data_IF_566822682678
#
_entry.id   IF_566822682678
#
_cell.length_a   1.000
_cell.length_b   1.000
_cell.length_c   1.000
_cell.angle_alpha   90.00
_cell.angle_beta   90.00
_cell.angle_gamma   90.00
#
_symmetry.space_group_name_H-M   'P 1'
#
loop_
_entity.id
_entity.type
_entity.pdbx_description
1 polymer ?
#
# COMPACT_ATOMS: atom_id res chain seq x y z
N UNK A 1 -19.24 7.61 -6.54
CA UNK A 1 -17.84 7.08 -7.25
C UNK A 1 -17.00 5.91 -6.54
N UNK A 2 -16.40 6.74 -5.65
CA UNK A 2 -15.40 5.64 -5.05
C UNK A 2 -15.79 5.42 -4.19
N UNK A 3 -17.02 5.11 -3.70
CA UNK A 3 -17.13 4.10 -2.73
C UNK A 3 -17.83 2.67 -3.50
N UNK A 4 -18.06 2.76 -4.40
CA UNK A 4 -18.13 1.75 -5.73
C UNK A 4 -16.97 0.95 -5.85
N UNK A 5 -16.45 2.06 -6.26
CA UNK A 5 -14.89 1.57 -6.21
C UNK A 5 -14.15 0.75 -5.38
N UNK A 6 -13.97 1.28 -4.09
CA UNK A 6 -13.56 0.59 -2.35
C UNK A 6 -14.18 -0.39 -2.29
N UNK A 7 -15.83 -0.41 -2.82
CA UNK A 7 -16.52 -1.82 -2.65
C UNK A 7 -16.66 -3.00 -3.75
N UNK A 8 -15.98 -2.74 -5.13
CA UNK A 8 -15.24 -3.55 -5.86
C UNK A 8 -13.95 -4.16 -5.61
N UNK A 9 -12.94 -3.04 -4.97
CA UNK A 9 -12.00 -3.73 -4.49
C UNK A 9 -11.83 -4.86 -2.96
N UNK A 10 -12.87 -4.70 -2.27
CA UNK A 10 -12.88 -5.65 -0.79
C UNK A 10 -14.47 -5.98 -0.94
N UNK A 11 -14.59 -7.20 -1.61
CA UNK A 11 -15.69 -7.82 -1.70
C UNK A 11 -15.85 -9.00 -0.33
N UNK A 12 -13.93 -8.90 -0.12
CA UNK A 12 -13.78 -9.50 1.47
C UNK A 12 -13.52 -8.80 2.51
N UNK A 13 -12.69 -7.46 2.24
CA UNK A 13 -11.79 -6.67 2.65
C UNK A 13 -12.62 -5.12 3.12
N UNK A 14 -13.75 -5.54 2.61
CA UNK A 14 -14.34 -4.17 3.33
C UNK A 14 -14.68 -3.35 4.16
N UNK A 15 -14.19 -4.28 5.26
CA UNK A 15 -14.04 -3.59 6.75
C UNK A 15 -12.59 -2.83 6.42
N UNK A 16 -11.66 -2.84 5.95
CA UNK A 16 -10.37 -2.49 6.14
C UNK A 16 -10.35 -0.99 5.46
N UNK A 17 -11.42 -1.42 3.87
CA UNK A 17 -11.34 0.29 3.51
C UNK A 17 -12.18 1.17 3.74
N UNK A 18 -13.31 0.31 5.20
CA UNK A 18 -14.30 1.92 6.07
C UNK A 18 -13.13 1.90 7.01
N UNK A 19 -12.49 1.19 7.33
CA UNK A 19 -11.29 2.48 8.59
C UNK A 19 -10.18 2.89 8.28
N UNK A 20 -9.84 2.62 6.75
CA UNK A 20 -9.38 3.57 6.28
C UNK A 20 -9.99 5.26 5.84
N UNK A 21 -11.21 5.36 5.38
CA UNK A 21 -11.91 6.09 4.94
C UNK A 21 -12.63 7.04 6.03
N UNK A 22 -12.92 5.80 7.23
CA UNK A 22 -13.04 6.75 8.56
C UNK A 22 -11.78 7.70 9.12
N UNK A 23 -10.53 6.82 8.84
CA UNK A 23 -9.37 7.36 9.48
C UNK A 23 -9.09 8.63 8.83
N UNK A 24 -8.80 8.23 7.59
CA UNK A 24 -8.63 9.22 6.70
C UNK A 24 -9.45 9.39 5.46
N UNK A 25 -9.96 10.77 5.82
CA UNK A 25 -11.30 10.78 4.82
C UNK A 25 -10.78 11.53 3.14
N UNK A 26 -9.66 12.10 3.48
CA UNK A 26 -8.92 12.60 2.40
C UNK A 26 -8.56 11.82 1.27
N UNK A 27 -8.81 10.39 1.74
CA UNK A 27 -8.59 8.82 0.26
C UNK A 27 -9.95 9.33 -0.58
N UNK A 28 -11.33 9.81 -0.39
CA UNK A 28 -12.34 10.15 -0.89
C UNK A 28 -12.38 11.53 -1.69
N UNK A 29 -11.09 12.23 -1.40
CA UNK A 29 -11.36 13.49 -2.22
C UNK A 29 -10.33 13.35 -3.61
N UNK A 30 -9.54 12.60 -3.07
CA UNK A 30 -8.63 12.28 -4.28
C UNK A 30 -9.43 10.91 -5.64
N UNK A 31 -9.09 11.25 -6.50
CA UNK A 31 -10.00 10.98 -7.84
C UNK A 31 -8.85 9.14 -7.68
N UNK A 32 -9.51 7.94 -7.42
CA UNK A 32 -9.81 6.72 -7.59
C UNK A 32 -9.14 6.08 -8.77
N UNK A 33 -9.47 6.32 -9.70
CA UNK A 33 -8.94 6.17 -11.35
C UNK A 33 -6.95 6.87 -11.62
N UNK A 34 -7.44 8.08 -11.29
CA UNK A 34 -5.98 8.96 -11.47
C UNK A 34 -5.10 8.84 -10.58
N UNK A 35 -5.03 8.74 -9.49
CA UNK A 35 -4.24 8.50 -8.04
C UNK A 35 -4.04 6.97 -7.75
N UNK A 36 -5.44 6.40 -6.81
CA UNK A 36 -5.58 5.50 -5.98
C UNK A 36 -5.17 4.49 -7.14
N UNK A 37 -5.80 3.64 -7.84
CA UNK A 37 -5.07 2.83 -8.95
C UNK A 37 -3.84 2.21 -9.30
N UNK A 38 -3.32 4.03 -10.05
CA UNK A 38 -1.59 3.74 -10.00
C UNK A 38 -0.72 3.42 -8.76
N UNK A 39 -1.48 3.81 -7.50
CA UNK A 39 -0.21 3.99 -6.45
C UNK A 39 -0.56 2.32 -5.67
N UNK A 40 -1.56 2.19 -5.82
CA UNK A 40 -1.68 0.80 -5.39
C UNK A 40 -1.18 -0.50 -6.70
N UNK A 41 -1.35 -0.38 -7.60
CA UNK A 41 -0.58 -1.08 -8.71
C UNK A 41 0.91 -0.90 -8.72
N UNK A 42 1.72 0.20 -8.11
CA UNK A 42 3.18 0.52 -7.97
C UNK A 42 3.45 -0.69 -6.82
N UNK A 43 2.24 -0.16 -5.77
CA UNK A 43 2.80 -0.49 -4.81
C UNK A 43 3.35 -2.29 -4.52
N UNK A 44 1.81 -2.79 -5.52
CA UNK A 44 1.91 -4.37 -5.91
C UNK A 44 2.86 -4.94 -6.41
N UNK A 45 3.68 -3.88 -7.30
CA UNK A 45 4.38 -4.04 -8.30
C UNK A 45 5.98 -4.28 -7.00
N UNK A 46 5.81 -3.08 -6.39
CA UNK A 46 7.09 -3.01 -5.49
C UNK A 46 7.04 -4.15 -4.45
N UNK A 47 6.48 -4.33 -3.54
CA UNK A 47 5.78 -5.49 -2.85
C UNK A 47 5.78 -7.16 -3.24
N UNK A 48 5.78 -7.23 -4.98
CA UNK A 48 5.40 -8.50 -5.56
C UNK A 48 4.22 -9.11 -5.20
N UNK A 49 3.43 -8.77 -4.85
CA UNK A 49 2.22 -9.18 -4.45
C UNK A 49 1.10 -8.88 -5.01
N UNK A 50 -0.26 -10.11 -5.49
CA UNK A 50 -1.13 -9.72 -6.42
C UNK A 50 -2.05 -8.78 -6.31
N UNK A 51 -2.34 -8.74 -4.59
CA UNK A 51 -3.08 -7.72 -4.01
C UNK A 51 -2.55 -6.83 -2.40
N UNK A 52 -2.44 -5.64 -2.52
CA UNK A 52 -1.95 -4.65 -1.46
C UNK A 52 -3.17 -4.34 -0.27
N UNK A 53 -4.58 -4.93 -0.75
CA UNK A 53 -5.43 -4.47 0.23
C UNK A 53 -5.31 -4.70 1.67
N UNK A 54 -4.70 -5.54 2.27
CA UNK A 54 -4.15 -5.65 3.46
C UNK A 54 -2.95 -4.87 4.20
N UNK A 55 -2.10 -4.83 3.10
CA UNK A 55 -0.83 -4.22 3.24
C UNK A 55 -1.29 -2.47 3.23
N UNK A 56 -2.29 -2.03 2.82
CA UNK A 56 -2.77 -0.73 3.10
C UNK A 56 -3.99 -0.42 4.00
N UNK A 57 -4.75 -1.88 4.07
CA UNK A 57 -5.31 -1.90 5.53
C UNK A 57 -4.87 -1.82 6.66
N UNK A 58 -3.64 -2.53 6.62
CA UNK A 58 -2.50 -2.04 8.09
C UNK A 58 -1.74 -1.12 8.39
N UNK A 59 -1.27 -0.39 6.83
CA UNK A 59 -0.61 0.70 7.12
C UNK A 59 -1.19 1.43 5.83
N UNK A 60 -2.34 2.33 6.13
CA UNK A 60 -2.85 3.05 5.13
C UNK A 60 -1.70 4.42 4.70
N UNK A 61 -1.33 5.35 5.60
CA UNK A 61 -0.35 6.00 5.21
C UNK A 61 1.28 5.69 4.27
N UNK A 62 1.06 4.80 4.10
CA UNK A 62 1.33 3.98 2.65
C UNK A 62 1.15 4.93 1.27
N UNK A 63 -0.40 4.95 1.20
CA UNK A 63 -0.96 5.82 0.08
C UNK A 63 -0.43 6.80 -0.73
N UNK A 64 0.19 8.03 0.77
CA UNK A 64 1.00 9.16 0.20
C UNK A 64 2.57 9.44 0.45
N UNK A 65 3.54 8.13 0.82
CA UNK A 65 4.72 8.06 0.66
C UNK A 65 5.09 8.32 -0.48
N UNK A 66 6.35 8.87 -0.67
CA UNK A 66 6.70 9.36 -1.87
C UNK A 66 7.13 7.81 -2.51
N UNK A 67 7.81 7.96 -4.13
CA UNK A 67 7.84 6.89 -4.57
C UNK A 67 9.28 6.80 -4.38
N UNK A 68 9.90 7.54 -4.40
CA UNK A 68 11.64 7.91 -3.91
C UNK A 68 11.72 7.26 -2.87
N UNK A 69 11.08 7.55 -2.04
CA UNK A 69 11.23 7.25 -0.09
C UNK A 69 10.62 5.85 -0.27
N UNK A 70 10.42 5.17 -0.81
CA UNK A 70 9.80 3.42 -0.96
C UNK A 70 11.28 2.91 -1.63
N UNK A 71 11.42 3.24 -2.96
CA UNK A 71 12.57 2.90 -3.24
C UNK A 71 13.84 2.86 -2.73
N UNK A 72 14.04 3.67 -2.12
CA UNK A 72 15.46 3.85 -1.10
C UNK A 72 15.37 2.94 0.21
N UNK A 73 14.41 3.07 0.55
CA UNK A 73 13.95 1.64 1.40
C UNK A 73 13.91 0.62 1.04
N UNK A 74 13.40 -0.10 -0.04
CA UNK A 74 14.16 -1.18 -0.71
C UNK A 74 15.11 -1.18 -0.96
N UNK A 75 15.73 -0.71 -1.71
CA UNK A 75 17.26 -0.53 -1.81
C UNK A 75 18.04 -0.72 -0.79
N UNK A 76 17.66 -0.33 0.36
CA UNK A 76 18.53 -0.33 1.61
C UNK A 76 18.49 -1.99 2.23
N UNK A 77 16.82 -1.90 2.00
CA UNK A 77 16.67 -3.45 2.48
C UNK A 77 17.80 -4.89 1.54
N UNK A 78 17.33 -4.63 -0.35
CA UNK A 78 18.04 -5.70 -0.95
C UNK A 78 19.59 -5.41 -1.05
N UNK A 79 20.42 -4.23 -1.03
CA UNK A 79 21.31 -3.66 -1.10
C UNK A 79 22.56 -4.05 -0.24
N UNK A 80 22.20 -3.39 0.86
CA UNK A 80 22.96 -2.71 2.39
C UNK A 80 22.38 -3.59 3.21
N UNK A 81 21.70 -4.80 3.61
CA UNK A 81 21.18 -5.74 4.15
C UNK A 81 21.48 -6.95 3.25
N UNK A 82 21.14 -6.96 2.05
CA UNK A 82 21.61 -8.19 1.19
C UNK A 82 20.60 -8.94 1.69
N UNK A 83 19.32 -8.45 1.47
CA UNK A 83 18.22 -9.79 2.19
C UNK A 83 17.61 -10.18 0.41
N UNK A 84 16.87 -11.23 0.22
CA UNK A 84 16.24 -11.93 -0.66
C UNK A 84 15.04 -10.87 -0.99
N UNK A 85 14.30 -10.94 -2.05
CA UNK A 85 12.88 -10.81 -2.35
C UNK A 85 11.73 -11.19 -1.07
N UNK A 86 11.76 -12.27 -1.09
CA UNK A 86 10.89 -12.96 -0.06
C UNK A 86 10.94 -12.34 1.07
N UNK A 87 12.59 -11.92 1.73
CA UNK A 87 12.55 -11.35 2.73
C UNK A 87 12.56 -10.23 3.20
N UNK A 88 12.65 -9.18 2.07
CA UNK A 88 12.08 -7.94 1.92
C UNK A 88 10.53 -7.89 1.64
N UNK A 89 9.76 -8.77 1.21
CA UNK A 89 8.39 -9.03 1.00
C UNK A 89 7.81 -9.19 2.44
N UNK A 90 8.43 -10.03 3.18
CA UNK A 90 8.25 -10.35 4.82
C UNK A 90 8.37 -9.11 5.97
N UNK A 91 9.58 -8.53 5.62
CA UNK A 91 9.74 -7.40 6.70
C UNK A 91 8.73 -6.58 6.21
N UNK A 92 8.22 -6.06 5.05
CA UNK A 92 7.63 -4.75 4.71
C UNK A 92 5.76 -5.29 4.62
N UNK A 93 5.75 -6.66 4.70
CA UNK A 93 4.77 -7.06 5.06
C UNK A 93 3.75 -7.02 6.22
N UNK A 94 5.12 -7.65 7.49
CA UNK A 94 4.74 -7.47 8.94
C UNK A 94 4.91 -6.26 9.44
N UNK A 95 6.13 -5.49 8.57
CA UNK A 95 6.50 -4.12 9.00
C UNK A 95 6.14 -2.82 8.63
N UNK A 96 4.74 -2.78 8.12
CA UNK A 96 5.21 -1.64 7.32
C UNK A 96 5.30 -0.20 7.82
N UNK A 97 5.53 0.13 8.93
CA UNK A 97 6.15 1.32 10.01
C UNK A 97 7.85 1.72 9.46
N UNK A 98 8.49 0.75 8.63
CA UNK A 98 9.56 0.86 8.52
C UNK A 98 9.83 1.40 7.42
N UNK A 99 8.81 2.10 6.26
CA UNK A 99 8.77 2.52 5.33
C UNK A 99 8.57 4.28 5.67
N UNK A 100 7.87 4.36 6.95
CA UNK A 100 7.97 5.88 7.45
C UNK A 100 9.54 6.70 7.65
#
# INVERSE_FOLDING_TARGET
PNVKFLRGLGSEEWTGWQRIVLKYPQVLIHSVESSLKPKLKYLCKLFGVSSCENLVSLYPPILWLSPDLLESKVYFLRENLVMTEEEVQFVLGMFPQMLG
#
